data_IF_730913647624
#
_entry.id   IF_730913647624
#
_cell.length_a   1.000
_cell.length_b   1.000
_cell.length_c   1.000
_cell.angle_alpha   90.00
_cell.angle_beta   90.00
_cell.angle_gamma   90.00
#
_symmetry.space_group_name_H-M   'P 1'
#
loop_
_entity.id
_entity.type
_entity.pdbx_description
1 polymer ?
#
# COMPACT_ATOMS: atom_id res chain seq x y z
N UNK A 1 -43.72 15.16 5.29
CA UNK A 1 -42.44 15.30 5.65
C UNK A 1 -41.35 14.46 5.40
N UNK A 2 -40.64 14.99 4.34
CA UNK A 2 -39.02 14.13 3.43
C UNK A 2 -38.11 14.42 4.46
N UNK A 3 -37.50 13.63 4.86
CA UNK A 3 -36.26 13.31 6.14
C UNK A 3 -35.12 13.24 4.60
N UNK A 4 -34.81 14.34 4.35
CA UNK A 4 -33.46 15.03 3.53
C UNK A 4 -32.40 14.48 4.50
N UNK A 5 -31.70 13.13 3.99
CA UNK A 5 -30.69 12.06 3.85
C UNK A 5 -29.35 13.29 3.72
N UNK A 6 -29.14 13.78 4.76
CA UNK A 6 -27.72 14.93 4.43
C UNK A 6 -26.22 13.65 4.27
N UNK A 7 -26.03 13.75 2.96
CA UNK A 7 -24.92 13.14 2.39
C UNK A 7 -23.83 13.70 3.39
N UNK A 8 -22.90 13.00 4.17
CA UNK A 8 -22.32 13.05 4.85
C UNK A 8 -20.53 12.98 3.70
N UNK A 9 -20.49 14.41 3.03
CA UNK A 9 -19.13 14.30 2.22
C UNK A 9 -17.77 14.49 3.17
N UNK A 10 -17.40 13.30 2.91
CA UNK A 10 -16.23 12.91 3.94
C UNK A 10 -15.22 13.52 3.51
N UNK A 11 -14.86 14.63 4.00
CA UNK A 11 -13.72 15.14 3.67
C UNK A 11 -12.71 15.40 4.84
N UNK A 12 -11.68 14.48 4.56
CA UNK A 12 -10.30 14.26 5.93
C UNK A 12 -10.60 15.42 6.43
N UNK A 13 -10.66 15.37 8.06
CA UNK A 13 -10.42 16.23 9.00
C UNK A 13 -9.84 14.97 9.84
N UNK A 14 -8.62 16.04 10.94
CA UNK A 14 -8.24 15.57 11.83
C UNK A 14 -8.93 14.83 12.83
N UNK A 15 -8.53 13.64 13.43
CA UNK A 15 -9.13 12.40 14.10
C UNK A 15 -9.98 11.92 13.56
N UNK A 16 -10.38 11.27 11.92
CA UNK A 16 -11.02 10.78 11.19
C UNK A 16 -10.65 8.97 11.36
N UNK A 17 -11.39 8.31 12.03
CA UNK A 17 -11.29 7.13 12.24
C UNK A 17 -12.04 6.12 11.07
N UNK A 18 -11.55 5.52 10.48
CA UNK A 18 -12.25 4.30 9.04
C UNK A 18 -11.92 2.91 9.40
N UNK A 19 -12.74 2.13 9.29
CA UNK A 19 -12.67 0.97 9.56
C UNK A 19 -12.44 -0.15 7.82
N UNK A 20 -12.10 -1.34 8.26
CA UNK A 20 -11.84 -1.60 6.56
C UNK A 20 -12.68 -1.67 5.23
N UNK A 21 -13.95 -1.65 5.61
CA UNK A 21 -15.21 -1.33 4.48
C UNK A 21 -14.90 0.30 4.06
N UNK A 22 -14.62 1.48 4.60
CA UNK A 22 -14.81 2.69 4.53
C UNK A 22 -13.66 3.47 3.89
N UNK A 23 -13.45 4.86 3.12
CA UNK A 23 -12.97 5.32 3.26
C UNK A 23 -11.48 4.65 2.88
N UNK A 24 -10.29 4.89 3.52
CA UNK A 24 -8.93 4.19 2.89
C UNK A 24 -8.90 3.16 3.13
N UNK A 25 -10.08 1.92 4.45
CA UNK A 25 -9.99 1.02 4.34
C UNK A 25 -10.40 -0.36 3.43
N UNK A 26 -11.30 0.93 2.16
CA UNK A 26 -11.83 -0.12 1.07
C UNK A 26 -11.01 -0.06 0.00
N UNK A 27 -9.78 1.23 0.42
CA UNK A 27 -8.49 0.88 -0.54
C UNK A 27 -7.60 -0.18 -0.57
N UNK A 28 -7.55 -0.62 0.25
CA UNK A 28 -7.17 -1.70 1.11
C UNK A 28 -7.27 -2.79 0.69
N UNK A 29 -8.49 -3.09 0.35
CA UNK A 29 -9.32 -3.81 -0.01
C UNK A 29 -9.85 -4.24 -1.21
N UNK A 30 -9.91 -3.23 -2.09
CA UNK A 30 -9.67 -2.81 -3.70
C UNK A 30 -8.36 -3.85 -3.94
N UNK A 31 -7.19 -3.16 -3.49
CA UNK A 31 -5.89 -3.53 -3.90
C UNK A 31 -5.63 -5.43 -3.01
N UNK A 32 -6.11 -5.65 -1.80
CA UNK A 32 -6.33 -7.05 -2.22
C UNK A 32 -7.05 -7.76 -2.83
N UNK A 33 -7.87 -7.20 -3.59
CA UNK A 33 -8.76 -8.34 -4.44
C UNK A 33 -8.32 -8.18 -5.57
N UNK A 34 -6.91 -6.97 -6.41
CA UNK A 34 -6.51 -7.24 -6.70
C UNK A 34 -5.18 -7.60 -7.08
N UNK A 35 -4.66 -8.07 -5.67
CA UNK A 35 -3.45 -9.04 -5.53
C UNK A 35 -4.20 -10.49 -5.56
N UNK A 36 -5.62 -10.85 -5.05
CA UNK A 36 -6.18 -12.43 -5.13
C UNK A 36 -6.61 -12.49 -6.49
N UNK A 37 -6.46 -11.79 -7.73
CA UNK A 37 -7.61 -11.90 -8.40
C UNK A 37 -6.02 -12.05 -9.80
N UNK A 38 -4.48 -10.91 -9.38
CA UNK A 38 -3.32 -11.83 -9.80
C UNK A 38 -2.85 -13.16 -9.96
N UNK A 39 -3.49 -13.70 -8.20
CA UNK A 39 -2.70 -14.94 -8.05
C UNK A 39 -3.34 -15.81 -8.75
N UNK A 40 -4.86 -15.82 -9.57
CA UNK A 40 -5.57 -16.28 -10.37
C UNK A 40 -5.32 -16.50 -11.19
N UNK A 41 -4.48 -16.22 -12.21
CA UNK A 41 -4.02 -16.08 -13.63
C UNK A 41 -3.20 -17.26 -13.58
N UNK A 42 -2.91 -18.00 -14.79
CA UNK A 42 -1.94 -18.90 -15.13
C UNK A 42 -0.51 -18.64 -14.52
N UNK A 43 -0.36 -17.20 -14.91
CA UNK A 43 1.27 -17.22 -15.09
C UNK A 43 1.47 -16.10 -14.22
N UNK A 44 1.24 -15.64 -12.62
CA UNK A 44 0.74 -14.79 -11.80
C UNK A 44 2.56 -14.54 -11.15
N UNK A 45 2.49 -12.93 -11.15
CA UNK A 45 3.83 -12.27 -11.16
C UNK A 45 4.00 -12.79 -9.52
N UNK A 46 3.00 -12.42 -8.71
CA UNK A 46 3.03 -12.45 -7.17
C UNK A 46 1.94 -13.93 -7.25
N UNK A 47 2.33 -14.58 -5.69
CA UNK A 47 1.02 -14.72 -4.53
C UNK A 47 0.61 -14.57 -3.51
N UNK A 48 -0.14 -14.03 -3.33
CA UNK A 48 -0.72 -13.54 -1.73
C UNK A 48 -1.67 -14.31 -1.59
N UNK A 49 -1.57 -15.60 -0.74
CA UNK A 49 -2.76 -16.49 -0.60
C UNK A 49 -3.54 -16.09 0.33
N UNK A 50 -3.75 -14.99 1.10
CA UNK A 50 -4.45 -14.17 2.40
C UNK A 50 -4.72 -13.14 1.68
N UNK A 51 -4.48 -12.42 0.72
CA UNK A 51 -5.65 -11.63 -0.23
C UNK A 51 -7.28 -12.05 -0.45
N UNK A 52 -7.38 -13.47 -1.14
CA UNK A 52 -8.48 -13.87 -1.39
C UNK A 52 -8.86 -13.93 0.37
N UNK A 53 -8.30 -14.46 1.26
CA UNK A 53 -9.11 -14.79 2.80
C UNK A 53 -9.54 -13.44 3.35
N UNK A 54 -8.84 -12.37 3.34
CA UNK A 54 -9.27 -11.29 3.54
C UNK A 54 -10.58 -10.21 2.75
N UNK A 55 -10.16 -11.00 1.42
CA UNK A 55 -11.71 -10.43 0.92
C UNK A 55 -13.01 -10.92 1.00
N UNK A 56 -12.71 -12.51 1.18
CA UNK A 56 -13.91 -13.81 1.33
C UNK A 56 -14.33 -13.41 2.81
N UNK A 57 -13.55 -12.72 3.79
CA UNK A 57 -13.93 -12.78 5.48
C UNK A 57 -14.73 -11.11 5.21
N UNK A 58 -14.66 -10.29 4.02
CA UNK A 58 -15.91 -9.16 4.43
C UNK A 58 -16.65 -9.70 3.44
N UNK A 59 -16.59 -10.82 2.73
CA UNK A 59 -17.80 -11.01 1.75
C UNK A 59 -18.69 -9.89 0.65
N UNK A 60 -19.80 -10.03 0.55
CA UNK A 60 -20.33 -9.12 -0.90
C UNK A 60 -19.55 -9.16 -1.90
N UNK A 61 -19.49 -8.03 -2.36
CA UNK A 61 -18.89 -7.89 -3.67
C UNK A 61 -17.64 -8.13 -4.58
N UNK A 62 -16.78 -7.78 -3.03
CA UNK A 62 -15.15 -8.42 -3.00
C UNK A 62 -15.33 -9.93 -3.67
N UNK A 63 -16.37 -10.71 -2.61
CA UNK A 63 -16.16 -12.26 -2.63
C UNK A 63 -16.58 -12.54 -4.82
N UNK A 64 -17.86 -11.71 -4.71
CA UNK A 64 -18.44 -11.83 -5.84
C UNK A 64 -17.41 -11.71 -7.22
N UNK A 65 -16.54 -10.88 -7.39
CA UNK A 65 -15.65 -10.35 -7.83
C UNK A 65 -14.84 -11.50 -7.95
N UNK A 66 -14.18 -12.33 -7.25
CA UNK A 66 -13.44 -13.16 -7.02
C UNK A 66 -13.84 -14.31 -7.42
N UNK A 67 -15.58 -14.77 -7.65
CA UNK A 67 -16.45 -15.81 -8.28
C UNK A 67 -16.28 -15.74 -9.46
N UNK A 68 -16.53 -14.47 -9.47
CA UNK A 68 -16.71 -14.20 -11.66
C UNK A 68 -18.04 -13.91 -11.33
N UNK A 69 -18.74 -13.67 -10.48
CA UNK A 69 -20.10 -13.37 -10.61
C UNK A 69 -20.67 -11.90 -10.54
N UNK A 70 -19.41 -10.98 -10.54
CA UNK A 70 -19.67 -9.76 -10.89
C UNK A 70 -18.86 -9.20 -11.91
N UNK A 71 -19.19 -9.31 -13.10
CA UNK A 71 -18.20 -9.32 -14.60
C UNK A 71 -18.03 -7.50 -14.74
N UNK A 72 -18.85 -6.67 -14.37
CA UNK A 72 -18.70 -5.21 -14.63
C UNK A 72 -18.07 -4.90 -13.42
N UNK A 73 -17.08 -5.31 -12.66
CA UNK A 73 -16.79 -4.88 -11.81
C UNK A 73 -15.44 -4.35 -12.10
N UNK A 74 -15.09 -2.91 -11.85
CA UNK A 74 -13.70 -2.20 -12.31
C UNK A 74 -12.68 -2.70 -12.91
N UNK A 75 -12.16 -3.93 -11.38
CA UNK A 75 -11.31 -4.85 -11.58
C UNK A 75 -10.73 -5.76 -12.86
N UNK A 76 -12.52 -6.40 -13.56
CA UNK A 76 -12.64 -6.88 -14.45
C UNK A 76 -12.69 -6.24 -16.17
N UNK A 77 -12.25 -4.75 -15.77
CA UNK A 77 -12.48 -4.06 -17.42
C UNK A 77 -11.07 -4.82 -17.81
N UNK A 78 -11.37 -4.53 -19.26
CA UNK A 78 -10.17 -4.33 -20.13
C UNK A 78 -8.88 -3.93 -19.97
N UNK A 79 -9.27 -2.57 -19.85
CA UNK A 79 -8.59 -1.24 -19.85
C UNK A 79 -7.88 -1.27 -18.35
N UNK A 80 -8.79 -0.82 -17.56
CA UNK A 80 -7.87 -0.25 -16.21
C UNK A 80 -7.80 -1.84 -15.25
N UNK A 81 -9.01 -2.62 -15.13
CA UNK A 81 -8.45 -3.81 -14.30
C UNK A 81 -7.85 -4.38 -14.42
N UNK A 82 -7.63 -5.13 -15.76
CA UNK A 82 -6.29 -6.03 -16.54
C UNK A 82 -4.93 -4.96 -15.82
N UNK A 83 -4.54 -3.70 -15.89
CA UNK A 83 -3.49 -3.21 -15.73
C UNK A 83 -3.63 -2.73 -14.42
N UNK A 84 -4.15 -2.49 -13.92
CA UNK A 84 -4.15 -2.50 -12.80
C UNK A 84 -4.09 -3.84 -11.68
N UNK A 85 -4.23 -4.88 -11.70
CA UNK A 85 -4.56 -6.29 -11.32
C UNK A 85 -3.06 -6.62 -11.31
N UNK A 86 -2.29 -6.46 -12.74
CA UNK A 86 -1.02 -6.97 -13.37
C UNK A 86 0.20 -5.41 -12.74
N UNK A 87 -0.57 -4.46 -12.13
CA UNK A 87 0.52 -3.49 -11.49
C UNK A 87 0.81 -3.82 -10.02
N UNK A 88 -0.88 -4.27 -9.62
CA UNK A 88 -0.37 -4.60 -7.91
C UNK A 88 0.49 -6.14 -7.82
N UNK A 89 0.35 -7.29 -8.91
CA UNK A 89 1.07 -8.54 -8.82
C UNK A 89 2.74 -7.65 -8.91
N UNK A 90 3.42 -6.95 -10.18
CA UNK A 90 4.48 -6.51 -9.69
C UNK A 90 5.13 -5.50 -8.70
N UNK A 91 3.81 -4.95 -8.12
CA UNK A 91 4.28 -4.26 -7.25
C UNK A 91 4.88 -5.23 -5.96
N UNK A 92 3.47 -6.27 -5.56
CA UNK A 92 4.06 -7.09 -4.80
C UNK A 92 5.47 -7.59 -4.62
N UNK A 93 5.41 -8.04 -5.96
CA UNK A 93 6.79 -9.23 -6.23
C UNK A 93 7.89 -8.30 -6.04
N UNK A 94 8.35 -6.83 -6.39
CA UNK A 94 8.93 -6.28 -6.79
C UNK A 94 9.60 -5.80 -4.84
N UNK A 95 8.48 -5.46 -4.20
CA UNK A 95 9.01 -5.72 -2.74
C UNK A 95 9.02 -6.86 -2.02
N UNK A 96 8.60 -8.07 -2.49
CA UNK A 96 9.03 -9.06 -2.17
C UNK A 96 10.55 -9.11 -1.90
N UNK A 97 11.25 -9.54 -3.53
CA UNK A 97 12.23 -9.17 -3.87
C UNK A 97 13.21 -8.03 -2.90
N UNK A 98 12.88 -7.48 -2.48
CA UNK A 98 13.62 -6.00 -2.04
C UNK A 98 13.48 -6.52 -0.39
N UNK A 99 12.42 -7.20 0.47
CA UNK A 99 12.44 -7.94 1.87
C UNK A 99 13.89 -8.80 1.55
N UNK A 100 13.80 -9.99 -0.08
CA UNK A 100 14.55 -10.90 0.34
C UNK A 100 16.25 -10.53 0.36
N UNK A 101 16.34 -9.19 -0.47
CA UNK A 101 17.69 -8.74 -0.39
C UNK A 101 17.70 -8.42 0.98
N UNK A 102 17.20 -7.39 1.57
CA UNK A 102 17.71 -7.05 2.97
C UNK A 102 17.64 -8.33 3.85
N UNK A 103 16.91 -9.73 4.07
CA UNK A 103 17.31 -10.23 4.86
C UNK A 103 18.35 -10.91 5.06
N UNK A 104 18.96 -11.37 3.59
CA UNK A 104 20.04 -11.98 3.09
C UNK A 104 20.98 -10.91 3.30
N UNK A 105 21.38 -9.85 3.18
CA UNK A 105 21.60 -8.78 3.79
C UNK A 105 22.17 -8.60 5.40
N UNK A 106 21.16 -9.58 6.53
CA UNK A 106 21.52 -9.53 7.73
C UNK A 106 20.47 -8.81 8.24
N UNK A 107 19.94 -8.19 8.03
CA UNK A 107 18.58 -7.74 8.31
C UNK A 107 17.33 -8.26 9.22
N UNK A 108 16.93 -8.02 10.26
CA UNK A 108 16.47 -8.89 11.30
C UNK A 108 15.33 -8.41 11.50
N UNK A 109 14.91 -6.70 11.68
CA UNK A 109 14.06 -6.05 11.97
C UNK A 109 13.34 -4.99 10.74
N UNK A 110 11.74 -5.84 10.30
CA UNK A 110 11.45 -4.94 9.72
C UNK A 110 10.29 -4.30 10.05
N UNK A 111 10.18 -3.24 9.27
CA UNK A 111 8.71 -2.79 9.45
C UNK A 111 8.11 -2.20 8.70
N UNK A 112 6.59 -2.09 8.26
CA UNK A 112 5.50 -2.21 7.59
C UNK A 112 4.78 -0.86 8.29
N UNK A 113 5.07 0.29 7.64
CA UNK A 113 4.33 1.46 7.77
C UNK A 113 2.58 1.49 7.19
N UNK A 114 1.41 1.72 7.70
CA UNK A 114 0.54 1.93 7.31
C UNK A 114 0.28 0.11 6.98
N UNK A 115 0.60 -0.85 7.56
CA UNK A 115 0.37 -2.40 7.26
C UNK A 115 -0.83 -2.62 6.47
N UNK A 116 -1.59 -2.21 6.97
CA UNK A 116 -3.34 -2.88 6.06
C UNK A 116 -2.86 -4.32 6.03
N UNK A 117 -3.49 -4.39 4.80
CA UNK A 117 -3.55 -6.07 4.48
C UNK A 117 -2.68 -6.65 4.39
N UNK A 118 -1.17 -6.17 4.23
CA UNK A 118 0.34 -7.10 4.32
C UNK A 118 0.34 -8.03 5.39
N UNK A 119 0.76 -9.24 3.95
CA UNK A 119 0.52 -10.75 4.42
C UNK A 119 1.79 -11.37 4.81
N UNK A 120 2.93 -10.21 4.48
CA UNK A 120 4.16 -11.09 4.29
C UNK A 120 4.63 -11.37 5.64
N UNK A 121 4.28 -11.07 6.56
CA UNK A 121 4.70 -11.71 7.81
C UNK A 121 4.14 -12.91 7.69
N UNK A 122 3.15 -13.65 7.16
CA UNK A 122 2.68 -15.14 7.16
C UNK A 122 2.87 -15.98 5.85
N UNK A 123 3.85 -15.21 4.95
CA UNK A 123 3.64 -16.01 3.40
C UNK A 123 5.03 -15.44 2.67
N UNK A 124 6.10 -14.47 3.72
CA UNK A 124 7.34 -14.93 3.05
C UNK A 124 8.23 -15.96 3.94
N UNK A 125 9.48 -16.05 3.75
CA UNK A 125 10.36 -17.16 3.84
C UNK A 125 11.17 -16.24 4.94
N UNK A 126 11.03 -16.04 6.52
CA UNK A 126 11.96 -15.14 7.03
C UNK A 126 13.33 -16.08 7.84
N UNK A 127 14.32 -15.46 8.09
CA UNK A 127 15.34 -16.01 8.14
C UNK A 127 14.63 -16.28 9.87
N UNK A 128 15.59 -16.97 10.38
CA UNK A 128 15.11 -17.16 12.19
C UNK A 128 15.61 -15.80 13.07
N UNK A 129 14.89 -15.69 14.13
CA UNK A 129 15.06 -14.07 14.82
C UNK A 129 15.17 -12.85 14.19
N UNK A 130 14.08 -13.19 12.90
CA UNK A 130 13.35 -12.06 12.59
C UNK A 130 12.24 -11.45 13.39
N UNK A 131 12.12 -10.12 13.67
CA UNK A 131 11.02 -9.13 14.10
C UNK A 131 10.66 -8.69 12.76
N UNK A 132 9.21 -8.57 12.92
CA UNK A 132 7.75 -7.79 12.27
C UNK A 132 6.96 -7.10 13.17
N UNK A 133 7.44 -5.76 12.73
CA UNK A 133 6.57 -4.66 13.47
C UNK A 133 5.88 -3.60 12.27
N UNK A 134 4.28 -4.35 12.64
CA UNK A 134 3.40 -3.64 11.73
C UNK A 134 2.60 -2.54 12.31
N UNK A 135 2.51 -1.23 11.89
CA UNK A 135 1.89 0.43 12.10
C UNK A 135 0.50 0.42 11.74
N UNK A 136 -0.39 0.03 12.15
CA UNK A 136 -1.73 0.71 11.46
C UNK A 136 -2.36 0.92 12.44
N UNK A 137 -3.74 1.62 11.93
CA UNK A 137 -5.26 1.94 12.76
C UNK A 137 -5.39 0.87 13.91
N UNK A 138 -5.68 1.00 15.08
CA UNK A 138 -6.09 -0.40 15.73
C UNK A 138 -7.22 -1.31 14.92
N UNK A 139 -8.56 -0.68 14.44
CA UNK A 139 -9.11 -1.36 13.63
C UNK A 139 -8.80 -1.64 12.71
N UNK A 140 -7.66 -1.75 11.68
CA UNK A 140 -7.13 -2.30 10.68
C UNK A 140 -6.52 -3.53 11.35
N UNK A 141 -5.62 -3.35 12.20
CA UNK A 141 -4.84 -4.45 12.56
C UNK A 141 -5.81 -5.33 13.45
N UNK A 142 -6.72 -5.45 13.91
CA UNK A 142 -7.90 -6.17 14.67
C UNK A 142 -8.65 -7.01 13.71
N UNK A 143 -8.99 -6.30 12.22
CA UNK A 143 -9.52 -6.80 11.52
C UNK A 143 -8.10 -8.04 10.78
N UNK A 144 -7.55 -7.39 10.65
CA UNK A 144 -6.30 -8.25 10.08
C UNK A 144 -6.35 -9.53 10.95
N UNK A 145 -5.62 -9.28 12.40
CA UNK A 145 -5.88 -10.41 13.09
C UNK A 145 -6.85 -11.34 13.01
N UNK A 146 -8.58 -10.83 13.45
CA UNK A 146 -9.31 -11.56 13.34
C UNK A 146 -9.23 -13.01 12.53
N UNK A 147 -9.14 -12.13 11.27
CA UNK A 147 -9.35 -12.94 9.91
C UNK A 147 -8.80 -13.77 9.52
N UNK A 148 -7.03 -14.00 10.07
CA UNK A 148 -5.99 -14.67 9.70
C UNK A 148 -5.75 -15.48 10.78
N UNK A 149 -6.43 -15.32 11.82
CA UNK A 149 -6.64 -16.23 13.11
C UNK A 149 -7.55 -17.43 12.47
N UNK A 150 -8.66 -16.86 12.11
CA UNK A 150 -9.93 -17.62 11.66
C UNK A 150 -9.50 -18.63 10.61
N UNK A 151 -8.32 -18.06 9.93
CA UNK A 151 -8.48 -18.74 8.81
C UNK A 151 -6.91 -20.14 9.32
N UNK A 152 -6.52 -19.98 10.72
CA UNK A 152 -5.44 -20.89 11.34
C UNK A 152 -3.83 -20.22 10.46
N UNK A 153 -4.05 -18.91 10.01
CA UNK A 153 -2.91 -18.47 9.64
C UNK A 153 -1.59 -18.40 11.18
N UNK A 154 -0.41 -18.95 10.86
CA UNK A 154 0.73 -18.64 11.61
C UNK A 154 1.54 -17.78 10.85
N UNK A 155 2.43 -16.42 11.83
CA UNK A 155 3.06 -15.72 10.91
C UNK A 155 4.36 -16.34 11.32
N UNK A 156 5.10 -16.11 10.10
CA UNK A 156 6.26 -17.16 9.88
C UNK A 156 7.55 -16.04 10.28
N UNK A 157 7.58 -15.08 11.00
CA UNK A 157 8.15 -14.57 12.27
C UNK A 157 7.94 -13.86 13.10
N UNK A 158 8.56 -13.33 14.07
CA UNK A 158 8.05 -12.46 15.32
C UNK A 158 7.27 -11.45 14.66
N UNK A 159 5.81 -11.35 14.88
CA UNK A 159 4.92 -10.02 14.56
C UNK A 159 4.92 -9.43 16.10
N UNK A 160 4.92 -8.02 15.55
CA UNK A 160 4.62 -7.54 16.69
C UNK A 160 3.59 -5.96 16.08
N UNK A 161 2.81 -6.00 16.74
CA UNK A 161 1.43 -4.89 16.18
C UNK A 161 1.47 -3.81 17.39
N UNK A 162 1.43 -2.56 16.39
CA UNK A 162 1.43 -1.71 17.00
C UNK A 162 0.60 -0.70 16.01
N UNK A 163 -0.33 -0.77 17.36
CA UNK A 163 -1.47 0.73 16.97
C UNK A 163 -1.50 1.84 17.08
N UNK A 164 -1.29 2.58 16.34
CA UNK A 164 -0.91 4.01 16.15
C UNK A 164 -1.19 4.63 15.03
N UNK A 165 -1.70 5.65 15.01
CA UNK A 165 -1.97 6.34 13.68
C UNK A 165 -0.46 7.28 13.69
N UNK A 166 -0.04 7.13 12.19
CA UNK A 166 1.39 7.69 11.59
C UNK A 166 1.45 9.47 12.19
N UNK A 167 0.36 9.96 12.37
CA UNK A 167 0.60 11.45 12.68
C UNK A 167 1.01 11.92 13.86
N UNK A 168 0.99 10.59 14.71
CA UNK A 168 1.37 10.87 16.14
C UNK A 168 2.87 9.88 16.26
N UNK A 169 3.38 9.76 17.62
CA UNK A 169 4.49 9.30 17.67
C UNK A 169 4.86 8.15 17.95
N UNK A 170 4.73 7.88 16.36
CA UNK A 170 5.04 6.35 16.22
C UNK A 170 6.52 5.96 16.37
N UNK A 171 7.64 7.31 15.95
CA UNK A 171 9.11 6.32 16.62
C UNK A 171 8.75 6.35 17.63
N UNK A 172 8.61 6.42 18.61
CA UNK A 172 8.48 6.30 20.11
C UNK A 172 7.94 5.03 20.38
N UNK A 173 6.47 4.72 19.86
CA UNK A 173 5.98 3.71 20.25
C UNK A 173 6.96 2.73 19.68
N UNK A 174 7.05 2.77 18.51
CA UNK A 174 8.21 1.61 17.75
C UNK A 174 9.09 1.18 18.63
N UNK A 175 9.73 2.50 18.84
CA UNK A 175 10.77 1.85 20.19
C UNK A 175 10.52 1.29 21.42
N UNK A 176 8.94 1.66 22.34
CA UNK A 176 8.59 0.96 22.83
C UNK A 176 8.25 -0.63 22.96
N UNK A 177 8.16 -1.07 21.98
CA UNK A 177 7.56 -2.14 20.98
C UNK A 177 8.88 -3.49 21.14
N UNK A 178 10.02 -2.60 21.40
CA UNK A 178 11.21 -3.39 21.35
C UNK A 178 11.97 -3.38 20.02
N UNK A 179 11.86 -2.15 19.21
CA UNK A 179 12.67 -2.08 17.89
C UNK A 179 14.18 -1.25 18.64
N UNK A 180 15.28 -1.59 18.34
CA UNK A 180 16.71 -1.25 18.43
C UNK A 180 17.26 -0.32 16.74
N UNK A 181 17.29 0.57 17.50
CA UNK A 181 17.98 1.54 16.43
C UNK A 181 19.11 1.55 15.77
N UNK A 182 20.13 0.71 16.83
CA UNK A 182 21.56 0.36 16.56
C UNK A 182 21.93 -0.73 16.07
N UNK A 183 20.55 -1.49 15.32
CA UNK A 183 20.88 -2.69 14.32
C UNK A 183 20.35 -2.25 12.77
N UNK A 184 20.57 -2.77 11.67
CA UNK A 184 20.10 -2.37 10.26
C UNK A 184 18.68 -3.28 10.35
N UNK A 185 18.20 -2.20 9.77
CA UNK A 185 16.12 -2.69 9.40
C UNK A 185 16.13 -2.38 8.22
N UNK A 186 15.05 -3.09 7.95
CA UNK A 186 14.28 -2.90 6.61
C UNK A 186 12.74 -2.53 6.98
N UNK A 187 12.12 -1.19 5.63
CA UNK A 187 11.28 -0.25 6.10
C UNK A 187 10.35 -0.21 4.84
N UNK A 188 9.19 -0.17 4.97
CA UNK A 188 8.18 -0.54 3.88
C UNK A 188 7.10 0.88 4.12
N UNK A 189 6.81 1.89 2.68
CA UNK A 189 6.10 2.65 3.02
C UNK A 189 4.85 2.31 1.48
N UNK A 190 4.58 0.93 1.47
CA UNK A 190 3.40 0.41 -0.02
C UNK A 190 2.38 1.48 0.00
N UNK A 191 1.47 2.05 -0.92
CA UNK A 191 0.89 2.38 -0.77
C UNK A 191 -0.19 3.43 0.16
N UNK A 192 1.21 4.35 0.36
CA UNK A 192 1.13 5.32 1.55
C UNK A 192 1.16 6.51 1.30
N UNK A 193 2.26 6.96 1.10
CA UNK A 193 2.60 8.28 0.08
C UNK A 193 1.81 9.00 -0.38
N UNK A 194 0.54 8.43 -1.46
CA UNK A 194 0.11 9.65 -2.34
C UNK A 194 -1.15 10.10 -0.60
N UNK A 195 -1.35 9.12 0.42
CA UNK A 195 -2.61 9.63 1.32
C UNK A 195 -1.79 10.95 2.53
N UNK A 196 -0.79 11.15 2.12
CA UNK A 196 0.09 11.68 3.21
C UNK A 196 0.32 13.54 1.94
N UNK A 197 -0.02 14.94 2.65
CA UNK A 197 0.80 15.73 2.34
C UNK A 197 1.97 15.82 2.08
N UNK A 198 2.42 16.74 1.54
CA UNK A 198 4.19 16.34 1.44
C UNK A 198 5.10 16.91 2.70
N UNK A 199 4.55 17.75 3.58
CA UNK A 199 4.96 17.56 4.69
C UNK A 199 4.90 16.89 5.51
N UNK A 200 3.96 15.77 5.71
CA UNK A 200 4.01 14.65 6.28
C UNK A 200 4.65 13.30 5.66
N UNK A 201 4.91 13.34 4.10
CA UNK A 201 6.11 12.23 3.59
C UNK A 201 7.56 12.81 4.15
N UNK A 202 7.56 13.64 4.15
CA UNK A 202 8.82 14.82 4.98
C UNK A 202 9.04 14.12 6.08
N UNK A 203 8.53 14.42 7.44
CA UNK A 203 8.02 13.95 8.34
C UNK A 203 8.51 12.12 8.56
N UNK A 204 8.04 11.45 8.24
CA UNK A 204 7.74 10.19 7.68
C UNK A 204 9.26 9.84 7.42
N UNK A 205 9.70 10.23 6.23
CA UNK A 205 11.05 10.24 5.92
C UNK A 205 12.21 10.09 6.75
N UNK A 206 12.02 11.66 7.73
CA UNK A 206 12.85 12.15 9.00
C UNK A 206 12.74 10.03 10.14
N UNK A 207 11.41 10.54 10.36
CA UNK A 207 11.15 9.60 11.49
C UNK A 207 11.75 8.45 11.07
N UNK A 208 11.88 7.78 9.69
CA UNK A 208 12.66 6.45 9.43
C UNK A 208 14.23 6.58 9.34
N UNK A 209 14.63 8.18 8.98
CA UNK A 209 16.07 8.03 8.69
C UNK A 209 16.16 8.18 9.98
N UNK A 210 15.93 8.97 11.16
CA UNK A 210 16.08 9.14 12.58
C UNK A 210 16.64 7.82 13.42
N UNK A 211 15.67 6.83 12.86
CA UNK A 211 15.79 5.13 13.70
C UNK A 211 16.15 4.42 12.78
N UNK A 212 16.89 4.40 11.45
CA UNK A 212 17.66 3.61 10.68
C UNK A 212 19.03 3.70 11.27
N UNK A 213 19.92 2.69 11.25
CA UNK A 213 21.31 2.69 11.39
C UNK A 213 21.76 2.61 10.05
N UNK A 214 23.24 2.41 9.46
CA UNK A 214 23.92 1.39 9.32
C UNK A 214 23.72 0.35 8.58
N UNK A 215 23.41 0.29 6.90
CA UNK A 215 22.76 -1.20 6.63
C UNK A 215 21.74 -1.29 6.91
N UNK A 216 20.93 -0.58 6.83
CA UNK A 216 19.06 -0.38 6.97
C UNK A 216 18.49 -0.47 5.46
N UNK A 217 17.50 -0.64 5.29
CA UNK A 217 17.05 -0.54 4.13
C UNK A 217 15.59 0.10 3.99
N UNK A 218 15.10 0.95 2.81
CA UNK A 218 13.89 1.65 3.10
C UNK A 218 13.32 0.96 1.85
N UNK A 219 11.95 1.23 0.94
CA UNK A 219 11.38 0.67 0.22
C UNK A 219 10.23 1.68 0.34
N UNK A 220 9.64 2.21 -0.67
CA UNK A 220 8.20 2.92 -1.21
C UNK A 220 7.92 3.04 -2.21
N UNK A 221 6.99 3.18 -2.65
CA UNK A 221 5.68 3.29 -3.79
C UNK A 221 6.14 4.93 -4.07
N UNK A 222 6.25 5.37 -4.73
CA UNK A 222 6.27 6.91 -4.96
C UNK A 222 5.61 7.15 -6.29
N UNK A 223 4.66 8.01 -6.11
CA UNK A 223 3.69 8.72 -7.36
C UNK A 223 3.75 10.18 -7.36
N UNK A 224 4.23 10.46 -8.85
CA UNK A 224 4.22 11.77 -9.41
C UNK A 224 3.03 12.60 -9.22
N UNK A 225 2.50 13.73 -8.67
CA UNK A 225 1.83 14.36 -8.89
C UNK A 225 0.93 14.54 -10.07
N UNK A 226 -0.38 14.64 -10.77
CA UNK A 226 -1.36 15.18 -11.32
C UNK A 226 -1.01 16.65 -11.81
N UNK A 227 -1.15 16.69 -12.85
CA UNK A 227 -1.65 17.98 -13.18
C UNK A 227 -2.69 18.70 -12.70
N UNK A 228 -2.74 19.85 -12.20
CA UNK A 228 -3.62 19.95 -11.19
C UNK A 228 -5.26 20.11 -12.09
N UNK A 229 -5.01 20.74 -12.92
CA UNK A 229 -6.68 20.52 -13.75
C UNK A 229 -6.93 18.85 -14.47
N UNK A 230 -6.04 18.33 -14.64
CA UNK A 230 -6.18 16.79 -14.48
C UNK A 230 -6.95 16.17 -13.46
N UNK A 231 -5.92 16.31 -12.61
CA UNK A 231 -6.69 16.23 -10.83
C UNK A 231 -7.89 16.57 -10.33
N UNK A 232 -8.29 18.03 -10.47
CA UNK A 232 -9.82 18.50 -10.04
C UNK A 232 -10.79 17.90 -11.32
N UNK A 233 -10.24 17.95 -12.16
CA UNK A 233 -11.80 16.90 -13.10
C UNK A 233 -11.51 15.74 -12.31
N UNK A 234 -10.88 14.68 -12.24
CA UNK A 234 -11.01 13.10 -11.65
C UNK A 234 -11.76 13.63 -10.34
N UNK A 235 -11.38 14.72 -9.55
CA UNK A 235 -12.86 14.63 -7.78
C UNK A 235 -13.46 15.23 -8.73
N UNK A 236 -13.83 16.21 -9.23
CA UNK A 236 -15.25 16.26 -9.95
C UNK A 236 -16.17 15.17 -10.66
N UNK A 237 -15.90 14.40 -11.25
CA UNK A 237 -16.14 13.27 -12.00
C UNK A 237 -16.56 12.43 -10.62
N UNK A 238 -15.23 11.94 -9.67
CA UNK A 238 -16.14 10.99 -8.79
C UNK A 238 -16.88 11.93 -7.49
N UNK A 239 -16.79 12.97 -7.61
CA UNK A 239 -18.01 13.39 -6.35
C UNK A 239 -19.77 13.47 -7.19
N UNK A 240 -19.31 13.49 -8.87
CA UNK A 240 -21.02 13.54 -9.56
C UNK A 240 -20.88 11.92 -9.68
N UNK A 241 -20.28 11.03 -9.67
CA UNK A 241 -20.92 9.66 -9.52
C UNK A 241 -20.85 9.03 -8.35
N UNK A 242 -20.58 9.62 -7.05
CA UNK A 242 -21.06 9.43 -6.20
C UNK A 242 -22.40 9.85 -5.04
N UNK A 243 -22.39 11.37 -5.99
CA UNK A 243 -23.74 11.59 -5.86
C UNK A 243 -25.31 11.25 -6.22
N UNK A 244 -24.88 10.04 -7.72
CA UNK A 244 -26.09 9.45 -8.28
C UNK A 244 -25.67 7.69 -7.28
N UNK A 245 -25.13 7.57 -6.59
CA UNK A 245 -25.33 6.86 -5.87
C UNK A 245 -24.33 5.25 -6.17
N UNK A 246 -23.50 5.43 -7.11
CA UNK A 246 -22.34 5.14 -8.29
C UNK A 246 -20.96 5.25 -7.54
N UNK A 247 -20.53 5.52 -6.46
CA UNK A 247 -19.36 6.10 -6.15
C UNK A 247 -17.95 6.18 -5.51
N UNK A 248 -17.18 5.06 -6.08
CA UNK A 248 -15.85 4.90 -5.15
C UNK A 248 -14.99 5.78 -4.64
N UNK A 249 -14.64 6.80 -3.66
CA UNK A 249 -13.75 7.57 -3.21
C UNK A 249 -12.65 7.36 -3.06
N UNK A 250 -11.69 7.62 -4.16
CA UNK A 250 -10.28 7.69 -4.50
C UNK A 250 -9.64 8.92 -4.44
N UNK A 251 -9.69 9.71 -5.47
CA UNK A 251 -9.35 11.33 -5.77
C UNK A 251 -9.57 11.95 -4.62
N UNK A 252 -10.57 11.88 -4.02
CA UNK A 252 -10.97 12.89 -2.84
C UNK A 252 -10.16 12.35 -1.47
N UNK A 253 -9.59 11.04 -1.33
CA UNK A 253 -8.69 10.41 -0.19
C UNK A 253 -7.26 10.69 -0.53
N UNK A 254 -6.81 11.16 -1.60
CA UNK A 254 -5.11 11.27 -2.10
C UNK A 254 -4.80 13.15 -2.11
N UNK A 255 -3.56 13.22 -1.94
CA UNK A 255 -2.97 14.19 -2.07
C UNK A 255 -2.28 14.47 -3.43
N UNK A 256 -2.61 15.77 -4.20
CA UNK A 256 -1.70 15.92 -5.21
C UNK A 256 -1.09 17.31 -5.22
N UNK A 257 -0.27 16.96 -4.29
CA UNK A 257 0.98 18.12 -3.37
C UNK A 257 2.25 17.89 -4.61
N UNK A 258 2.77 18.99 -5.02
CA UNK A 258 4.74 18.96 -5.65
C UNK A 258 5.02 18.56 -4.32
N UNK A 259 6.01 17.43 -4.22
CA UNK A 259 7.20 16.97 -3.11
C UNK A 259 8.50 16.58 -4.01
N UNK A 260 9.20 17.09 -3.75
CA UNK A 260 10.85 15.66 -4.08
C UNK A 260 10.35 14.50 -4.30
N UNK A 261 10.87 13.48 -5.61
CA UNK A 261 11.38 12.76 -5.39
C UNK A 261 11.77 11.46 -4.13
N UNK A 262 11.20 10.68 -3.93
CA UNK A 262 11.90 9.96 -2.93
C UNK A 262 13.17 9.55 -2.94
N UNK A 263 13.45 9.13 -3.83
CA UNK A 263 15.08 8.93 -4.35
C UNK A 263 16.27 10.15 -4.11
N UNK A 264 15.31 11.67 -4.64
CA UNK A 264 16.23 13.04 -4.09
C UNK A 264 16.20 12.98 -2.59
N UNK A 265 15.21 12.63 -1.72
CA UNK A 265 14.98 13.25 -0.61
C UNK A 265 16.06 11.87 0.44
N UNK A 266 15.79 10.81 -0.15
CA UNK A 266 16.94 9.78 0.08
C UNK A 266 18.24 9.55 0.36
N UNK A 267 18.77 10.51 -1.08
CA UNK A 267 20.12 10.74 -1.38
C UNK A 267 20.95 11.54 -0.89
N UNK A 268 19.98 12.26 -0.87
CA UNK A 268 20.51 13.84 0.43
C UNK A 268 20.78 13.50 1.46
N UNK A 269 20.04 12.58 2.13
CA UNK A 269 19.96 12.26 3.45
C UNK A 269 21.03 10.87 3.88
N UNK A 270 22.24 10.60 2.83
CA UNK A 270 22.98 9.14 3.09
C UNK A 270 22.69 7.99 3.13
N UNK A 271 21.24 8.22 1.71
CA UNK A 271 21.12 6.28 1.48
C UNK A 271 21.42 6.40 0.33
N UNK A 272 21.53 5.43 -0.64
CA UNK A 272 21.75 4.85 -1.98
C UNK A 272 20.45 4.48 -2.67
N UNK A 273 19.98 5.61 -3.53
CA UNK A 273 18.50 5.33 -3.89
C UNK A 273 18.59 4.91 -4.95
N UNK A 274 17.69 3.98 -5.28
CA UNK A 274 17.14 3.34 -6.87
C UNK A 274 16.03 3.46 -7.22
N UNK A 275 15.23 3.92 -8.18
CA UNK A 275 13.88 4.59 -8.38
C UNK A 275 13.85 3.39 -9.47
N UNK A 276 12.58 2.42 -9.34
CA UNK A 276 12.25 1.97 -10.91
C UNK A 276 11.17 2.63 -11.12
N UNK A 277 11.02 2.72 -12.31
CA UNK A 277 9.72 3.20 -12.90
C UNK A 277 8.82 2.16 -13.52
N UNK A 278 7.39 2.07 -12.56
CA UNK A 278 6.93 0.93 -13.24
C UNK A 278 6.72 0.58 -14.32
N UNK A 279 6.28 1.23 -15.52
CA UNK A 279 6.65 0.80 -16.86
C UNK A 279 7.56 0.01 -16.90
N UNK A 280 9.06 1.00 -16.71
CA UNK A 280 10.26 0.27 -16.59
C UNK A 280 10.56 -1.47 -16.04
N UNK A 281 9.99 -1.53 -14.95
CA UNK A 281 10.11 -2.81 -14.28
C UNK A 281 8.42 -3.57 -14.52
N UNK A 282 7.51 -3.50 -15.59
CA UNK A 282 6.39 -4.31 -16.07
C UNK A 282 7.69 -4.82 -17.68
N UNK A 283 8.03 -3.94 -18.10
CA UNK A 283 8.57 -4.34 -19.18
C UNK A 283 9.60 -5.46 -18.36
N UNK A 284 10.53 -5.71 -18.10
CA UNK A 284 11.30 -6.38 -17.33
C UNK A 284 10.65 -7.61 -16.60
N UNK A 285 9.65 -7.52 -16.46
CA UNK A 285 8.76 -8.70 -15.96
C UNK A 285 7.80 -9.41 -17.18
N UNK A 286 8.50 -8.94 -18.24
CA UNK A 286 7.20 -9.37 -19.75
C UNK A 286 5.62 -9.16 -19.24
N UNK A 287 5.36 -8.01 -18.61
CA UNK A 287 3.60 -7.87 -18.78
C UNK A 287 3.89 -6.19 -19.71
N UNK A 288 3.04 -6.24 -20.49
CA UNK A 288 2.46 -4.90 -21.31
C UNK A 288 2.15 -3.53 -20.65
N UNK A 289 2.83 -2.72 -21.15
CA UNK A 289 2.46 -1.54 -20.07
C UNK A 289 1.40 -0.72 -21.47
N UNK A 290 0.35 -0.27 -20.68
CA UNK A 290 -0.55 0.67 -21.20
C UNK A 290 0.05 1.78 -22.11
N UNK A 291 -0.82 2.25 -23.03
CA UNK A 291 -0.38 3.49 -23.80
C UNK A 291 -0.64 4.60 -22.61
N UNK A 292 -0.02 5.82 -23.03
CA UNK A 292 -0.46 7.00 -22.42
C UNK A 292 -1.91 7.64 -22.16
N UNK A 293 -2.59 7.15 -23.74
CA UNK A 293 -3.59 7.94 -23.82
C UNK A 293 -4.56 6.55 -23.50
N UNK A 294 -4.76 5.29 -22.46
CA UNK A 294 -5.67 4.35 -21.80
C UNK A 294 -5.65 4.86 -20.43
N UNK A 295 -7.20 4.67 -20.17
CA UNK A 295 -7.38 4.54 -18.57
C UNK A 295 -6.13 4.53 -17.28
N UNK A 296 -5.84 3.41 -17.54
CA UNK A 296 -4.66 3.14 -16.85
C UNK A 296 -3.04 3.40 -17.35
N UNK A 297 -2.74 4.59 -18.44
CA UNK A 297 -1.51 4.81 -18.49
C UNK A 297 -0.71 5.86 -17.95
N UNK A 298 -1.75 6.64 -17.73
CA UNK A 298 -1.16 7.93 -16.61
C UNK A 298 -0.68 7.52 -15.38
N UNK A 299 -1.58 6.72 -14.55
CA UNK A 299 -1.30 5.89 -13.33
C UNK A 299 0.07 4.87 -13.41
N UNK A 300 0.30 4.52 -14.09
CA UNK A 300 1.61 3.62 -14.89
C UNK A 300 2.62 4.22 -15.04
N UNK A 301 2.50 5.35 -15.72
CA UNK A 301 3.73 6.44 -16.22
C UNK A 301 4.02 7.04 -14.39
N UNK A 302 3.18 7.67 -13.80
CA UNK A 302 3.30 8.26 -12.53
C UNK A 302 3.97 7.38 -11.50
N UNK A 303 3.89 6.41 -11.52
CA UNK A 303 4.23 5.41 -10.25
C UNK A 303 5.86 5.18 -10.54
N UNK A 304 6.74 5.08 -9.44
CA UNK A 304 7.90 4.62 -9.09
C UNK A 304 7.95 3.87 -8.28
N UNK A 305 8.70 2.60 -8.51
CA UNK A 305 9.14 1.56 -6.99
C UNK A 305 10.67 2.18 -6.40
N UNK A 306 10.67 2.17 -5.69
CA UNK A 306 12.24 3.11 -4.59
C UNK A 306 12.83 1.60 -3.94
N UNK A 307 13.41 1.69 -3.72
CA UNK A 307 14.27 1.01 -2.91
C UNK A 307 15.99 2.02 -2.75
N UNK A 308 16.26 1.56 -1.02
CA UNK A 308 17.90 2.61 -0.78
C UNK A 308 17.80 1.32 0.10
N UNK A 309 19.66 1.85 0.17
CA UNK A 309 20.25 1.26 1.41
C UNK A 309 21.24 2.16 2.37
N UNK A 310 21.26 2.33 3.64
CA UNK A 310 21.41 3.33 4.09
C UNK A 310 23.15 3.27 3.94
N UNK A 311 24.02 4.15 3.29
CA UNK A 311 25.05 4.24 3.28
C UNK A 311 26.41 4.19 5.18
#
# INVERSE_FOLDING_TARGET
>A
MSVARRTVVCVRSEGDTWDITTSVGSTALFVATARALEAQKPDPLAVDPYAEVFCRAVGGSWADVLDGKDPDHQLKTADFGEHFVTFQGARTRYFDEYFRRAADAGVRQVVVLAAGLDSRAYRLDWPAATTIFELDQPQVLDFKREVLTGAGAQPRAERREIAIDLREDWPQALRDSGFDPAKPSAWIAEGLLIYLPATAQEQLFTGIDGLAGHGSHVAVEDGAPMKSEDFEAAVAEERAATEQGDGRVFFQLVYNEQHAPATEWLDKHGWNAVGTPLADYLRQVGRPVPGPDTEAGPMIARNTLVSAVRA
#
